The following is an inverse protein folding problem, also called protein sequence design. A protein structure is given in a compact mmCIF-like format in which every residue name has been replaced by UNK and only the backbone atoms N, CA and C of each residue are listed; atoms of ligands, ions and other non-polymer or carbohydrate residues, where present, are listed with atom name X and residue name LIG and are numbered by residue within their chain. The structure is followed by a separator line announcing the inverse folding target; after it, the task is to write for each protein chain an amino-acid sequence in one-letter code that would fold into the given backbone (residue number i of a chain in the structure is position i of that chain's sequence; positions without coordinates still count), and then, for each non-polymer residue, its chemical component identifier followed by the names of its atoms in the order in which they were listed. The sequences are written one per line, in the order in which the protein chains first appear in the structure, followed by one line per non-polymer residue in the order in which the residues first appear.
data_IF_739716468173
#
_entry.id   IF_739716468173
#
_cell.length_a   1.000
_cell.length_b   1.000
_cell.length_c   1.000
_cell.angle_alpha   90.00
_cell.angle_beta   90.00
_cell.angle_gamma   90.00
#
_symmetry.space_group_name_H-M   'P 1'
#
loop_
_entity.id
_entity.type
_entity.pdbx_description
1 polymer ?
#
# COMPACT_ATOMS: atom_id res chain seq x y z
N UNK A 1 0.07 -23.96 26.08
CA UNK A 1 -0.45 -23.95 25.16
C UNK A 1 0.29 -23.24 23.85
N UNK A 2 0.88 -24.36 23.22
CA UNK A 2 2.42 -24.28 22.01
C UNK A 2 2.08 -22.94 20.43
N UNK A 3 2.60 -22.02 20.98
CA UNK A 3 2.56 -21.22 20.09
C UNK A 3 1.96 -21.39 18.64
N UNK A 4 0.81 -20.94 17.83
CA UNK A 4 0.58 -21.09 16.68
C UNK A 4 1.23 -20.42 15.67
N UNK A 5 2.02 -21.35 14.14
CA UNK A 5 3.04 -20.44 13.28
C UNK A 5 2.35 -19.03 13.04
N UNK A 6 1.09 -18.69 13.23
CA UNK A 6 1.21 -16.87 12.61
C UNK A 6 1.46 -16.39 13.79
N UNK A 7 1.13 -17.03 15.42
CA UNK A 7 1.90 -15.76 16.43
C UNK A 7 3.25 -15.82 16.38
N UNK A 8 4.18 -16.77 15.87
CA UNK A 8 5.80 -17.17 15.44
C UNK A 8 5.97 -15.50 14.26
N UNK A 9 5.24 -15.62 13.33
CA UNK A 9 5.34 -14.75 12.07
C UNK A 9 5.27 -13.04 12.71
N UNK A 10 4.16 -13.25 13.74
CA UNK A 10 3.83 -11.61 14.28
C UNK A 10 4.72 -11.47 15.57
N UNK A 11 5.86 -12.37 16.14
CA UNK A 11 6.51 -12.40 16.70
C UNK A 11 7.82 -11.89 15.59
N UNK A 12 8.39 -12.65 14.98
CA UNK A 12 9.32 -12.15 13.96
C UNK A 12 9.00 -10.59 13.14
N UNK A 13 8.30 -10.26 12.74
CA UNK A 13 8.04 -8.92 12.35
C UNK A 13 7.88 -7.91 13.49
N UNK A 14 7.80 -8.04 15.05
CA UNK A 14 8.23 -7.05 15.69
C UNK A 14 9.17 -7.38 16.39
N UNK A 15 10.29 -8.13 15.94
CA UNK A 15 12.06 -8.01 15.59
C UNK A 15 12.45 -7.68 14.55
N UNK A 16 11.62 -7.01 13.51
CA UNK A 16 12.18 -6.51 12.74
C UNK A 16 13.01 -4.97 13.20
N UNK A 17 14.15 -4.80 12.92
CA UNK A 17 15.04 -3.62 12.84
C UNK A 17 15.64 -4.30 14.67
N UNK A 18 15.59 -4.83 15.27
CA UNK A 18 16.20 -5.19 17.00
C UNK A 18 17.22 -5.97 16.83
N UNK A 19 17.10 -7.27 16.16
CA UNK A 19 18.29 -8.71 15.65
C UNK A 19 18.68 -7.99 13.76
N UNK A 20 19.87 -8.78 14.02
CA UNK A 20 20.42 -8.64 12.63
C UNK A 20 19.83 -9.51 11.33
N UNK A 21 19.82 -8.66 10.65
CA UNK A 21 18.65 -9.08 8.80
C UNK A 21 19.06 -10.63 8.50
N UNK A 22 20.03 -10.84 8.84
CA UNK A 22 20.63 -12.37 8.12
C UNK A 22 19.69 -13.23 9.34
N UNK A 23 19.93 -12.94 10.63
CA UNK A 23 19.64 -13.70 11.17
C UNK A 23 18.05 -13.83 11.67
N UNK A 24 17.24 -13.10 11.25
CA UNK A 24 16.32 -12.90 11.15
C UNK A 24 15.45 -13.73 9.64
N UNK A 25 16.03 -13.17 8.85
CA UNK A 25 15.85 -13.49 7.72
C UNK A 25 16.11 -15.21 7.67
N UNK A 26 16.80 -15.91 8.53
CA UNK A 26 16.73 -17.51 8.54
C UNK A 26 15.95 -18.17 9.93
N UNK A 27 15.24 -17.24 10.63
CA UNK A 27 14.10 -17.41 11.36
C UNK A 27 13.09 -17.46 10.84
N UNK A 28 12.85 -16.59 9.71
CA UNK A 28 12.04 -16.84 9.06
C UNK A 28 11.84 -17.82 7.93
N UNK A 29 12.62 -18.41 7.47
CA UNK A 29 12.74 -19.35 6.90
C UNK A 29 12.91 -20.58 7.66
N UNK A 30 13.13 -20.91 8.44
CA UNK A 30 12.93 -21.83 9.93
C UNK A 30 11.47 -22.28 9.90
N UNK A 31 10.88 -20.99 10.20
CA UNK A 31 8.86 -20.81 10.46
C UNK A 31 8.51 -21.28 9.32
N UNK A 32 9.04 -21.06 7.86
CA UNK A 32 8.47 -21.98 6.96
C UNK A 32 8.56 -23.24 6.42
N UNK A 33 9.90 -23.59 7.51
CA UNK A 33 10.10 -25.46 7.32
C UNK A 33 9.36 -26.17 8.69
N UNK A 34 8.81 -25.10 9.25
CA UNK A 34 8.54 -26.01 10.92
C UNK A 34 9.34 -26.16 11.35
N UNK A 35 10.69 -25.49 12.05
CA UNK A 35 11.76 -25.99 12.55
C UNK A 35 11.56 -24.69 13.68
N UNK A 36 10.59 -25.34 14.62
CA UNK A 36 10.41 -24.14 15.59
C UNK A 36 11.25 -23.72 16.95
N UNK A 37 12.09 -25.24 17.38
CA UNK A 37 13.44 -25.38 18.02
C UNK A 37 14.61 -24.37 17.79
N UNK A 38 15.18 -24.03 16.48
CA UNK A 38 15.70 -23.07 15.80
C UNK A 38 15.77 -22.31 15.88
N UNK A 39 14.36 -21.59 15.76
CA UNK A 39 13.77 -19.93 16.42
C UNK A 39 13.71 -19.70 18.17
N UNK A 40 13.61 -20.62 18.49
CA UNK A 40 13.55 -20.60 19.95
C UNK A 40 14.85 -20.44 20.44
N UNK A 41 15.73 -21.84 20.41
CA UNK A 41 17.06 -21.48 20.50
C UNK A 41 18.02 -20.11 20.03
N UNK A 42 17.84 -19.93 18.98
CA UNK A 42 18.24 -18.29 18.07
C UNK A 42 17.72 -17.00 18.76
N UNK A 43 16.45 -17.36 19.60
CA UNK A 43 15.85 -16.01 19.86
C UNK A 43 16.56 -16.24 21.34
N UNK A 44 16.46 -17.12 22.37
CA UNK A 44 17.38 -17.55 23.73
C UNK A 44 18.90 -16.63 23.66
N UNK A 45 19.44 -16.83 22.54
CA UNK A 45 20.81 -16.90 22.44
C UNK A 45 20.70 -15.06 21.65
N UNK A 46 20.39 -14.42 21.45
CA UNK A 46 19.77 -12.83 20.71
C UNK A 46 19.65 -12.32 22.24
N UNK A 47 19.00 -13.02 22.88
CA UNK A 47 18.59 -12.18 24.42
C UNK A 47 19.97 -12.05 25.23
N UNK A 48 20.77 -13.28 25.32
CA UNK A 48 21.87 -13.88 25.97
C UNK A 48 22.74 -12.47 25.29
N UNK A 49 22.53 -12.10 24.14
CA UNK A 49 23.61 -11.08 23.54
C UNK A 49 22.58 -9.58 23.58
N UNK A 50 21.68 -9.30 24.53
CA UNK A 50 21.45 -8.16 25.07
C UNK A 50 19.95 -7.59 24.36
N UNK A 51 19.19 -8.50 23.41
CA UNK A 51 18.12 -8.06 22.71
C UNK A 51 17.01 -7.61 23.84
N UNK A 52 16.43 -6.47 23.93
CA UNK A 52 14.92 -6.21 24.53
C UNK A 52 14.13 -7.08 24.00
N UNK A 53 13.27 -7.15 25.04
CA UNK A 53 12.04 -8.03 25.03
C UNK A 53 10.81 -7.31 25.44
N UNK A 54 9.52 -7.11 24.88
CA UNK A 54 8.09 -6.71 25.82
C UNK A 54 7.79 -8.06 26.52
N UNK A 55 6.97 -7.75 27.76
CA UNK A 55 6.50 -9.06 29.03
C UNK A 55 5.41 -9.69 27.10
N UNK A 56 4.77 -9.22 26.68
CA UNK A 56 4.34 -10.33 25.63
C UNK A 56 4.79 -11.14 24.66
N UNK A 57 6.34 -10.73 24.29
CA UNK A 57 7.36 -11.02 23.86
C UNK A 57 7.83 -12.53 24.34
N UNK A 58 8.04 -12.37 25.71
CA UNK A 58 9.24 -13.05 26.79
C UNK A 58 7.95 -14.45 26.77
N UNK A 59 6.66 -13.83 27.42
CA UNK A 59 5.60 -15.10 27.30
C UNK A 59 5.42 -16.05 26.55
N UNK A 60 5.40 -15.51 25.02
CA UNK A 60 5.18 -16.02 23.67
C UNK A 60 6.61 -16.91 23.03
N UNK A 61 7.95 -16.31 23.43
CA UNK A 61 9.16 -16.86 23.56
C UNK A 61 9.38 -18.23 24.44
N UNK A 62 9.29 -17.71 25.96
CA UNK A 62 8.90 -18.97 26.64
C UNK A 62 8.25 -20.29 26.72
N UNK A 63 6.70 -19.77 26.13
CA UNK A 63 6.01 -20.60 25.87
C UNK A 63 6.43 -21.34 24.53
N UNK A 64 7.76 -20.79 23.39
CA UNK A 64 8.01 -21.78 22.53
C UNK A 64 9.21 -23.02 22.99
N UNK A 65 10.09 -22.11 23.50
CA UNK A 65 11.35 -22.70 23.80
C UNK A 65 10.84 -24.04 25.06
N UNK A 66 9.57 -24.04 25.46
CA UNK A 66 9.10 -25.00 26.56
C UNK A 66 8.98 -26.71 25.81
N UNK A 67 7.76 -25.59 24.73
CA UNK A 67 7.33 -26.36 23.72
C UNK A 67 8.21 -27.62 22.69
N UNK A 68 9.73 -26.86 22.76
CA UNK A 68 10.22 -26.99 21.74
C UNK A 68 11.54 -28.02 22.43
N UNK A 69 11.37 -27.84 23.67
CA UNK A 69 12.71 -28.52 24.77
C UNK A 69 13.76 -27.72 24.82
N UNK A 70 14.23 -25.97 24.51
CA UNK A 70 15.03 -25.24 24.69
C UNK A 70 15.01 -24.69 26.20
N UNK A 71 16.30 -24.52 26.81
CA UNK A 71 16.25 -23.74 27.76
C UNK A 71 15.75 -22.47 27.81
N UNK A 72 14.71 -21.96 28.90
CA UNK A 72 14.24 -20.71 28.59
C UNK A 72 14.81 -19.47 29.81
N UNK A 73 15.80 -19.93 30.53
CA UNK A 73 16.89 -19.76 31.77
C UNK A 73 16.62 -18.18 31.40
N UNK A 74 17.71 -17.89 30.24
CA UNK A 74 18.24 -16.27 29.87
C UNK A 74 16.64 -15.57 29.76
N UNK A 75 15.78 -15.66 29.22
CA UNK A 75 14.83 -14.92 29.30
C UNK A 75 13.90 -14.61 30.34
N UNK A 76 14.04 -15.00 31.50
CA UNK A 76 13.82 -14.84 33.03
C UNK A 76 14.76 -13.05 33.19
N UNK A 77 15.70 -12.89 32.60
CA UNK A 77 16.88 -12.04 33.02
C UNK A 77 16.80 -11.15 31.48
N UNK A 78 16.27 -11.29 31.02
CA UNK A 78 15.84 -10.57 29.42
C UNK A 78 15.92 -8.98 29.75
N UNK A 79 16.34 -8.00 29.24
CA UNK A 79 16.53 -6.69 29.13
C UNK A 79 15.34 -6.15 28.35
N UNK A 80 13.80 -5.45 29.42
CA UNK A 80 12.74 -4.88 28.82
C UNK A 80 13.05 -3.71 28.06
N UNK A 81 11.95 -4.10 26.65
CA UNK A 81 11.88 -2.72 25.85
C UNK A 81 11.41 -1.48 26.66
N UNK A 82 11.88 -0.44 26.63
CA UNK A 82 11.00 1.13 26.84
C UNK A 82 10.54 1.86 25.71
N UNK A 83 12.04 1.55 25.06
CA UNK A 83 11.64 2.48 23.45
C UNK A 83 11.91 1.45 22.22
N UNK A 84 11.31 1.04 21.14
CA UNK A 84 12.16 0.43 19.73
C UNK A 84 13.18 1.48 19.42
N UNK A 85 14.19 1.13 19.01
CA UNK A 85 15.50 1.26 18.15
C UNK A 85 14.86 2.77 17.24
N UNK A 86 15.81 3.78 17.03
CA UNK A 86 15.47 4.36 15.28
C UNK A 86 15.99 3.81 14.73
N UNK A 87 14.98 3.84 13.81
CA UNK A 87 15.38 3.50 12.01
C UNK A 87 14.92 4.82 11.19
N UNK A 88 15.65 4.89 10.40
CA UNK A 88 15.60 5.57 8.99
C UNK A 88 15.64 4.90 7.67
N UNK A 89 14.54 5.40 6.92
CA UNK A 89 13.82 4.90 5.70
C UNK A 89 14.10 6.33 4.96
N UNK A 90 14.62 5.58 3.65
CA UNK A 90 14.74 6.33 2.41
C UNK A 90 13.89 6.25 1.26
N UNK A 91 13.38 6.63 0.35
CA UNK A 91 12.98 6.22 -0.90
C UNK A 91 14.03 5.10 -1.71
N UNK A 92 14.97 6.12 -2.11
CA UNK A 92 16.36 5.42 -2.78
C UNK A 92 16.78 4.14 -2.35
N UNK A 93 16.68 3.32 -2.95
CA UNK A 93 17.80 1.53 -2.74
C UNK A 93 17.71 1.15 -3.85
N UNK A 94 18.42 -0.04 -4.09
CA UNK A 94 18.65 -0.41 -4.92
C UNK A 94 17.80 -1.52 -5.11
N UNK A 95 17.50 -1.77 -6.62
CA UNK A 95 15.97 -2.39 -7.37
C UNK A 95 16.79 -3.68 -8.34
N UNK A 96 17.61 -3.92 -7.85
CA UNK A 96 18.06 -5.51 -8.69
C UNK A 96 17.49 -6.62 -8.51
N UNK A 97 16.75 -6.60 -7.43
CA UNK A 97 16.18 -7.87 -6.70
C UNK A 97 14.66 -7.46 -7.18
N UNK A 98 14.49 -6.53 -7.80
CA UNK A 98 12.97 -6.08 -7.74
C UNK A 98 12.02 -7.55 -8.50
N UNK A 99 12.20 -7.36 -9.83
CA UNK A 99 11.85 -8.61 -10.51
C UNK A 99 11.90 -9.54 -9.97
N UNK A 100 12.80 -10.29 -9.40
CA UNK A 100 12.61 -11.67 -8.35
C UNK A 100 11.91 -11.45 -7.05
N UNK A 101 11.63 -10.47 -6.54
CA UNK A 101 10.67 -10.58 -5.37
C UNK A 101 8.88 -10.61 -6.14
N UNK A 102 8.84 -10.04 -7.47
CA UNK A 102 7.41 -9.95 -7.86
C UNK A 102 7.23 -11.28 -8.10
N UNK A 103 8.22 -11.95 -8.96
CA UNK A 103 7.83 -13.62 -9.86
C UNK A 103 8.01 -14.31 -8.38
N UNK A 104 8.15 -13.85 -7.19
CA UNK A 104 8.05 -15.05 -6.51
C UNK A 104 6.30 -14.87 -5.30
N UNK A 105 6.30 -13.24 -4.97
CA UNK A 105 5.15 -13.25 -4.85
C UNK A 105 3.83 -13.64 -5.32
N UNK A 106 3.85 -13.39 -6.99
CA UNK A 106 3.01 -13.99 -8.18
C UNK A 106 2.72 -15.52 -7.84
N UNK A 107 3.99 -16.23 -7.98
CA UNK A 107 3.85 -17.70 -7.47
C UNK A 107 3.41 -18.30 -6.68
N UNK A 108 3.06 -17.58 -5.03
CA UNK A 108 2.70 -18.39 -4.48
C UNK A 108 0.95 -17.36 -4.31
N UNK A 109 0.88 -16.50 -4.83
CA UNK A 109 -0.51 -15.56 -4.93
C UNK A 109 -0.28 -14.91 -2.98
N UNK A 110 -1.75 -14.64 -2.99
CA UNK A 110 -2.26 -13.51 -2.01
C UNK A 110 -1.78 -11.93 -1.47
N UNK A 111 -0.62 -12.13 -2.39
CA UNK A 111 0.15 -10.28 -2.50
C UNK A 111 -0.70 -9.49 -3.34
N UNK A 112 -1.47 -8.49 -2.34
CA UNK A 112 -1.78 -7.21 -3.43
C UNK A 112 -1.18 -6.45 -3.65
N UNK A 113 0.02 -6.27 -2.99
CA UNK A 113 1.27 -5.08 -3.56
C UNK A 113 2.74 -5.28 -2.85
N UNK A 114 3.45 -5.11 -3.89
CA UNK A 114 5.02 -5.34 -3.25
C UNK A 114 5.58 -3.92 -3.23
N UNK A 115 6.29 -3.12 -2.08
CA UNK A 115 6.80 -1.62 -2.09
C UNK A 115 8.36 -2.14 -1.56
N UNK A 116 9.36 -1.11 -1.83
CA UNK A 116 10.42 -1.03 -1.70
C UNK A 116 10.76 0.28 -1.30
N UNK A 117 11.79 -0.23 0.14
CA UNK A 117 12.16 1.16 0.93
C UNK A 117 13.81 1.26 1.51
N UNK A 118 14.36 1.65 1.24
CA UNK A 118 15.83 1.79 1.46
C UNK A 118 16.01 1.97 3.57
N UNK A 119 16.21 0.73 3.53
CA UNK A 119 16.57 1.09 5.52
C UNK A 119 18.31 1.52 5.16
N UNK A 120 18.44 2.93 6.05
CA UNK A 120 19.95 3.25 6.13
C UNK A 120 20.39 3.49 7.01
N UNK A 121 21.62 2.64 6.99
CA UNK A 121 22.89 2.22 7.85
C UNK A 121 24.07 3.53 7.98
N UNK A 122 24.98 2.97 8.92
CA UNK A 122 26.28 3.55 8.65
C UNK A 122 26.93 3.06 6.84
N UNK A 123 26.95 2.66 6.64
CA UNK A 123 27.66 2.51 5.35
C UNK A 123 27.05 1.92 4.17
N UNK A 124 25.60 1.58 3.97
CA UNK A 124 24.77 1.28 2.96
C UNK A 124 23.61 1.84 3.71
N UNK A 125 22.52 2.25 2.31
CA UNK A 125 21.43 1.83 2.18
C UNK A 125 20.85 0.92 1.13
N UNK A 126 20.43 0.03 2.18
CA UNK A 126 19.54 -1.26 1.87
C UNK A 126 18.29 -1.94 1.85
N UNK A 127 17.78 -2.67 0.78
CA UNK A 127 16.12 -2.87 0.27
C UNK A 127 15.47 -3.37 1.26
N UNK A 128 14.57 -2.69 1.68
CA UNK A 128 13.31 -3.50 2.21
C UNK A 128 12.22 -3.79 1.63
N UNK A 129 11.80 -5.03 1.32
CA UNK A 129 10.57 -5.24 0.60
C UNK A 129 9.76 -5.10 1.57
N UNK A 130 8.23 -4.49 1.45
CA UNK A 130 7.29 -4.53 2.17
C UNK A 130 5.62 -4.94 1.28
N UNK A 131 5.27 -6.78 2.20
CA UNK A 131 4.06 -7.00 1.21
C UNK A 131 2.55 -6.50 1.92
N UNK A 132 1.89 -6.06 0.75
CA UNK A 132 0.32 -5.87 1.53
C UNK A 132 -0.41 -7.19 0.71
N UNK A 133 -1.16 -7.81 1.68
CA UNK A 133 -1.88 -9.05 1.30
C UNK A 133 -3.37 -9.28 1.25
N UNK A 134 -3.66 -10.17 1.19
CA UNK A 134 -5.43 -10.41 1.11
C UNK A 134 -5.61 -11.26 2.31
N UNK A 135 -6.63 -10.88 2.74
CA UNK A 135 -7.07 -11.72 4.40
C UNK A 135 -6.39 -13.15 4.38
N UNK A 136 -6.58 -13.71 3.49
CA UNK A 136 -6.76 -15.47 2.96
C UNK A 136 -5.39 -15.97 2.73
N UNK A 137 -4.03 -14.86 2.69
CA UNK A 137 -3.07 -15.10 2.13
C UNK A 137 -1.61 -16.06 3.10
N UNK A 138 -1.29 -16.70 2.79
CA UNK A 138 0.06 -17.56 3.45
C UNK A 138 1.13 -16.83 3.48
N UNK A 139 1.21 -16.15 4.90
CA UNK A 139 1.86 -14.88 5.12
C UNK A 139 3.66 -15.54 5.13
N UNK A 140 3.77 -16.91 5.64
CA UNK A 140 4.91 -17.59 6.09
C UNK A 140 5.53 -17.76 4.48
N UNK A 141 4.49 -18.74 4.16
CA UNK A 141 5.32 -19.44 2.78
C UNK A 141 5.59 -17.66 1.73
N UNK A 142 4.73 -16.85 1.82
CA UNK A 142 4.72 -15.92 0.72
C UNK A 142 6.35 -15.08 1.50
N UNK A 143 6.80 -14.91 2.81
CA UNK A 143 7.54 -14.37 3.18
C UNK A 143 9.31 -15.74 2.57
N UNK A 144 8.62 -16.58 3.01
CA UNK A 144 10.13 -17.57 2.47
C UNK A 144 10.26 -17.23 1.29
N UNK A 145 9.18 -17.69 -0.05
CA UNK A 145 9.57 -17.80 -1.07
C UNK A 145 9.98 -16.27 -1.84
N UNK A 146 9.71 -15.20 -1.44
CA UNK A 146 10.25 -13.78 -1.92
C UNK A 146 11.65 -13.65 -1.81
N UNK A 147 11.99 -13.85 -0.09
CA UNK A 147 13.21 -14.65 0.65
C UNK A 147 13.97 -14.80 -0.25
N UNK A 148 13.84 -16.23 -0.39
CA UNK A 148 14.19 -17.48 -2.02
C UNK A 148 14.55 -16.33 -2.80
N UNK A 149 13.78 -15.73 -3.77
CA UNK A 149 13.81 -15.16 -4.87
C UNK A 149 14.89 -14.15 -4.58
N UNK A 150 14.95 -13.32 -3.46
CA UNK A 150 15.69 -12.16 -3.77
C UNK A 150 17.16 -12.66 -3.45
N UNK A 151 17.45 -13.71 -2.85
CA UNK A 151 18.58 -13.99 -2.35
C UNK A 151 19.55 -15.06 -3.51
N UNK A 152 18.71 -15.45 -4.59
CA UNK A 152 19.15 -16.53 -5.74
C UNK A 152 19.66 -14.92 -6.44
N UNK A 153 18.63 -13.84 -6.56
CA UNK A 153 19.04 -12.51 -7.31
C UNK A 153 20.53 -12.03 -7.14
N UNK A 154 20.96 -12.50 -5.83
CA UNK A 154 22.16 -11.79 -5.05
C UNK A 154 21.76 -10.44 -4.13
N UNK A 155 20.79 -10.62 -4.01
CA UNK A 155 19.96 -9.22 -2.76
C UNK A 155 20.21 -9.58 -1.19
N UNK A 156 19.84 -9.31 -0.87
CA UNK A 156 19.54 -9.31 0.80
C UNK A 156 17.94 -9.96 1.07
N UNK A 157 17.70 -10.64 2.01
CA UNK A 157 16.31 -10.87 1.96
C UNK A 157 15.61 -10.24 2.76
N UNK A 158 15.64 -8.99 2.96
CA UNK A 158 14.51 -8.29 3.79
C UNK A 158 13.43 -7.96 3.61
N UNK A 159 12.48 -8.58 4.22
CA UNK A 159 10.96 -8.88 3.35
C UNK A 159 10.37 -9.25 4.51
N UNK A 160 9.25 -7.87 4.69
CA UNK A 160 7.96 -7.83 5.44
C UNK A 160 6.82 -8.11 4.97
N UNK A 161 6.13 -9.42 5.03
CA UNK A 161 4.91 -9.71 4.89
C UNK A 161 3.72 -9.22 5.39
N UNK A 162 3.00 -8.38 5.34
CA UNK A 162 1.97 -7.61 6.47
C UNK A 162 0.85 -8.62 6.27
N UNK A 163 0.23 -8.70 7.65
CA UNK A 163 -1.11 -9.01 7.25
C UNK A 163 -1.62 -8.05 8.34
N UNK A 164 -2.43 -8.84 9.72
CA UNK A 164 -3.03 -7.65 10.42
C UNK A 164 -1.65 -6.80 11.08
N UNK A 165 -0.81 -6.92 11.53
CA UNK A 165 0.45 -6.59 12.42
C UNK A 165 1.24 -5.69 11.78
N UNK A 166 1.61 -4.16 11.72
CA UNK A 166 2.08 -3.45 11.47
C UNK A 166 2.62 -2.71 12.84
N UNK A 167 4.03 -2.39 12.81
CA UNK A 167 4.59 -1.72 13.96
C UNK A 167 4.93 -0.75 13.56
N UNK A 168 5.74 0.26 14.35
CA UNK A 168 6.33 1.93 14.15
C UNK A 168 7.31 1.33 13.37
N UNK A 169 8.45 0.62 13.05
CA UNK A 169 8.94 -0.18 11.75
C UNK A 169 8.53 -0.10 10.40
N UNK A 170 7.51 -1.17 10.44
CA UNK A 170 6.47 -0.77 9.32
C UNK A 170 6.19 0.24 9.09
N UNK A 171 5.37 1.02 9.71
CA UNK A 171 5.14 2.42 9.02
C UNK A 171 5.80 3.61 9.02
N UNK A 172 7.17 3.49 9.21
CA UNK A 172 8.22 4.37 8.66
C UNK A 172 9.03 3.83 7.80
N UNK A 173 8.97 2.48 7.45
CA UNK A 173 9.09 1.64 5.90
C UNK A 173 8.40 1.98 4.86
N UNK A 174 7.14 1.81 5.24
CA UNK A 174 5.93 2.00 3.97
C UNK A 174 5.64 3.79 4.09
N UNK A 175 6.09 4.19 4.75
CA UNK A 175 6.13 6.26 4.57
C UNK A 175 7.32 6.39 3.69
N UNK A 176 8.05 5.85 3.62
CA UNK A 176 9.43 5.99 2.79
C UNK A 176 9.32 5.37 1.39
N UNK A 177 8.30 4.06 1.23
CA UNK A 177 8.55 3.19 -0.23
C UNK A 177 8.01 3.44 -0.99
N UNK A 178 8.87 3.29 -2.18
CA UNK A 178 8.42 3.07 -3.71
C UNK A 178 7.48 1.84 -4.45
N UNK A 179 6.39 2.13 -4.93
CA UNK A 179 5.59 0.91 -5.53
C UNK A 179 6.32 0.07 -6.24
N UNK A 180 6.59 -0.93 -6.38
CA UNK A 180 7.68 -1.83 -7.37
C UNK A 180 6.25 -2.99 -7.83
N UNK A 181 5.21 -3.05 -7.10
CA UNK A 181 4.51 -4.07 -8.10
C UNK A 181 2.99 -4.15 -7.62
N UNK A 182 1.84 -3.78 -8.68
CA UNK A 182 0.72 -4.09 -7.94
C UNK A 182 -0.16 -4.55 -9.36
N UNK A 183 -0.79 -5.38 -9.46
CA UNK A 183 -1.62 -6.29 -10.48
C UNK A 183 -2.95 -5.70 -10.84
N UNK A 184 -3.47 -4.60 -10.58
CA UNK A 184 -4.56 -4.14 -10.74
C UNK A 184 -4.61 -2.87 -11.71
N UNK A 185 -5.32 -3.09 -12.83
CA UNK A 185 -5.45 -1.46 -13.68
C UNK A 185 -4.79 -0.17 -12.93
N UNK A 186 -4.80 0.56 -13.35
CA UNK A 186 -4.44 2.25 -12.43
C UNK A 186 -5.89 2.18 -12.41
N UNK A 187 -5.99 3.53 -11.04
CA UNK A 187 -7.51 3.92 -11.41
C UNK A 187 -7.77 5.01 -12.28
N UNK A 188 -9.35 5.07 -12.27
CA UNK A 188 -9.84 6.22 -13.61
C UNK A 188 -9.83 7.45 -13.32
N UNK A 189 -9.58 8.77 -13.49
CA UNK A 189 -10.01 9.68 -13.78
C UNK A 189 -11.39 10.29 -14.47
N UNK A 190 -12.31 10.43 -13.71
CA UNK A 190 -13.78 11.36 -14.24
C UNK A 190 -13.44 12.17 -14.83
N UNK A 191 -14.36 12.05 -16.54
CA UNK A 191 -13.93 13.60 -16.74
C UNK A 191 -14.96 14.40 -16.52
N UNK A 192 -14.72 15.92 -15.89
CA UNK A 192 -15.89 17.06 -15.15
C UNK A 192 -16.19 17.44 -16.25
N UNK A 193 -15.75 17.93 -17.97
CA UNK A 193 -16.42 18.38 -19.11
C UNK A 193 -16.33 17.88 -20.02
N UNK A 194 -16.88 18.29 -21.29
CA UNK A 194 -16.60 17.74 -22.14
C UNK A 194 -15.89 17.88 -23.22
N UNK A 195 -15.17 18.77 -22.83
CA UNK A 195 -14.20 19.08 -23.87
C UNK A 195 -13.25 20.86 -23.09
N UNK A 196 -12.07 21.43 -23.38
CA UNK A 196 -11.68 22.08 -23.27
C UNK A 196 -11.88 23.46 -25.00
N UNK A 197 -11.75 24.63 -25.08
CA UNK A 197 -11.61 25.36 -26.19
C UNK A 197 -10.01 25.61 -26.98
N UNK A 198 -10.05 26.10 -28.09
CA UNK A 198 -8.78 26.59 -28.35
C UNK A 198 -7.41 27.50 -26.70
N UNK A 199 -8.43 27.54 -26.10
CA UNK A 199 -7.46 28.35 -25.40
C UNK A 199 -7.32 27.59 -24.18
N UNK A 200 -8.03 26.16 -23.68
CA UNK A 200 -7.64 25.55 -22.40
C UNK A 200 -8.66 26.02 -22.14
N UNK A 201 -10.17 26.23 -22.19
CA UNK A 201 -11.07 26.85 -21.05
C UNK A 201 -12.08 25.75 -21.03
N UNK A 202 -12.70 24.99 -20.45
CA UNK A 202 -13.67 23.89 -20.19
C UNK A 202 -14.78 24.41 -20.68
N UNK A 203 -15.34 23.51 -21.40
CA UNK A 203 -17.22 23.63 -21.38
C UNK A 203 -17.81 22.61 -21.26
N UNK A 204 -18.99 22.65 -21.01
CA UNK A 204 -20.50 21.82 -20.95
C UNK A 204 -20.80 21.80 -22.62
N UNK A 205 -21.28 20.69 -23.47
CA UNK A 205 -21.78 21.21 -24.70
C UNK A 205 -23.53 21.61 -23.87
N UNK A 206 -23.89 22.18 -25.09
CA UNK A 206 -25.82 22.45 -25.24
C UNK A 206 -26.69 21.30 -24.77
N UNK A 207 -26.05 20.39 -25.26
CA UNK A 207 -26.81 18.93 -25.32
C UNK A 207 -26.30 17.73 -24.20
N UNK A 208 -26.02 18.25 -23.40
CA UNK A 208 -25.16 17.30 -22.52
C UNK A 208 -26.00 17.06 -21.58
N UNK A 209 -26.48 15.37 -20.99
CA UNK A 209 -27.80 15.09 -20.42
C UNK A 209 -27.31 15.85 -18.88
N UNK A 210 -28.75 15.40 -18.59
CA UNK A 210 -29.21 15.84 -17.38
C UNK A 210 -29.74 14.60 -16.47
N UNK A 211 -29.59 14.61 -15.28
CA UNK A 211 -29.68 13.08 -14.19
C UNK A 211 -31.27 13.53 -13.74
N UNK A 212 -32.38 12.77 -13.32
CA UNK A 212 -33.12 12.54 -13.02
C UNK A 212 -33.05 12.55 -11.17
N UNK A 213 -34.20 13.22 -10.17
CA UNK A 213 -33.95 13.42 -9.12
C UNK A 213 -33.16 12.27 -8.51
N UNK A 214 -34.25 11.02 -8.29
CA UNK A 214 -34.04 9.58 -7.62
C UNK A 214 -32.43 9.30 -8.23
N UNK A 215 -31.86 9.14 -9.43
CA UNK A 215 -30.51 8.78 -9.59
C UNK A 215 -29.63 10.16 -9.18
N UNK A 216 -29.98 11.13 -9.65
CA UNK A 216 -29.31 12.16 -9.02
C UNK A 216 -28.76 11.91 -7.59
N UNK A 217 -29.85 11.78 -6.37
CA UNK A 217 -29.57 11.85 -5.17
C UNK A 217 -28.90 10.31 -5.08
N UNK A 218 -28.77 9.43 -5.57
CA UNK A 218 -28.43 8.22 -5.57
C UNK A 218 -26.68 8.71 -6.02
N UNK A 219 -26.16 8.97 -6.90
CA UNK A 219 -25.21 9.33 -7.67
C UNK A 219 -24.49 10.54 -6.75
N UNK A 220 -25.01 11.24 -5.80
CA UNK A 220 -24.56 12.35 -5.01
C UNK A 220 -23.91 11.36 -3.67
N UNK A 221 -24.85 10.91 -3.43
CA UNK A 221 -24.42 9.84 -2.10
C UNK A 221 -23.33 9.58 -2.33
N UNK A 222 -23.16 8.56 -3.02
CA UNK A 222 -22.00 8.31 -3.44
C UNK A 222 -20.71 8.55 -3.56
N UNK A 223 -20.61 9.31 -4.75
CA UNK A 223 -19.49 10.64 -5.02
C UNK A 223 -18.80 11.28 -3.96
N UNK A 224 -20.25 12.27 -2.74
CA UNK A 224 -19.39 12.49 -1.84
C UNK A 224 -19.29 11.81 -0.45
N UNK A 225 -19.33 10.47 -0.21
CA UNK A 225 -18.74 9.66 0.73
C UNK A 225 -17.54 9.26 0.23
N UNK A 226 -17.12 9.01 -1.18
CA UNK A 226 -15.55 8.94 -1.63
C UNK A 226 -15.06 9.30 -0.65
N UNK A 227 -13.62 8.66 -0.67
CA UNK A 227 -12.97 9.70 0.54
C UNK A 227 -11.91 10.22 -0.20
N UNK A 228 -11.55 11.16 0.09
CA UNK A 228 -10.72 12.24 -0.21
C UNK A 228 -9.07 12.07 -0.60
N UNK A 229 -8.90 11.35 -1.44
CA UNK A 229 -7.56 11.46 -2.21
C UNK A 229 -6.64 12.24 -2.25
N UNK A 230 -7.13 13.39 -2.34
CA UNK A 230 -6.14 14.57 -2.45
C UNK A 230 -6.30 15.87 -2.44
N UNK A 231 -6.00 16.33 -1.03
CA UNK A 231 -6.90 18.01 -0.80
C UNK A 231 -6.12 18.80 -1.32
N UNK A 232 -6.90 19.98 -1.71
CA UNK A 232 -6.61 21.25 -2.16
C UNK A 232 -7.18 22.60 -1.66
N UNK A 233 -6.40 23.46 -1.91
CA UNK A 233 -7.07 24.83 -1.29
C UNK A 233 -7.62 25.44 -3.20
N UNK A 234 -7.24 24.89 -3.81
CA UNK A 234 -7.74 25.22 -5.33
C UNK A 234 -9.15 25.50 -5.77
N UNK A 235 -9.41 26.42 -6.47
CA UNK A 235 -11.11 26.36 -6.70
C UNK A 235 -10.67 27.23 -8.39
N UNK A 236 -11.65 27.15 -8.89
CA UNK A 236 -11.72 27.22 -10.32
C UNK A 236 -13.32 28.41 -10.92
N UNK A 237 -13.46 29.68 -11.48
CA UNK A 237 -14.58 29.79 -11.96
C UNK A 237 -15.19 28.75 -12.21
N UNK A 238 -16.87 28.84 -12.53
CA UNK A 238 -17.75 28.06 -12.24
C UNK A 238 -18.11 28.22 -14.03
N UNK A 239 -18.06 27.32 -14.69
CA UNK A 239 -18.15 27.50 -16.50
C UNK A 239 -19.50 27.93 -16.63
N UNK A 240 -20.44 27.75 -15.66
CA UNK A 240 -21.96 28.56 -16.28
C UNK A 240 -21.79 29.58 -15.84
N UNK A 241 -21.81 29.77 -14.19
CA UNK A 241 -22.05 30.85 -13.13
C UNK A 241 -20.90 31.18 -13.38
N UNK A 242 -19.88 32.58 -13.97
CA UNK A 242 -18.62 32.55 -13.52
C UNK A 242 -18.52 34.09 -12.25
N UNK A 243 -19.73 34.63 -11.80
CA UNK A 243 -19.28 34.84 -10.64
C UNK A 243 -19.39 33.46 -9.38
N UNK A 244 -19.48 32.38 -9.34
CA UNK A 244 -19.40 31.27 -8.69
C UNK A 244 -17.93 30.38 -8.48
N UNK A 245 -17.49 29.99 -7.63
CA UNK A 245 -16.38 29.19 -7.24
C UNK A 245 -16.58 28.02 -7.14
N UNK A 246 -15.64 27.08 -7.59
CA UNK A 246 -15.72 25.21 -7.67
C UNK A 246 -14.68 24.70 -7.01
N UNK A 247 -14.56 24.33 -5.85
CA UNK A 247 -13.70 23.36 -5.34
C UNK A 247 -13.19 22.10 -6.46
N UNK A 248 -11.60 22.40 -6.35
CA UNK A 248 -11.10 20.98 -6.66
C UNK A 248 -10.33 19.63 -5.99
N UNK A 249 -11.05 19.59 -5.08
CA UNK A 249 -10.69 18.30 -4.20
C UNK A 249 -10.60 17.01 -4.65
N UNK A 250 -9.48 15.87 -5.10
CA UNK A 250 -10.35 15.60 -5.69
C UNK A 250 -10.36 13.65 -4.78
N UNK A 251 -11.90 12.72 -4.88
CA UNK A 251 -12.04 11.85 -4.26
C UNK A 251 -11.73 10.82 -5.07
N UNK A 252 -11.56 9.64 -4.09
CA UNK A 252 -11.55 8.24 -4.98
C UNK A 252 -12.12 7.43 -3.86
N UNK A 253 -12.56 6.06 -4.59
CA UNK A 253 -13.19 4.48 -4.07
C UNK A 253 -11.94 3.56 -4.10
N UNK A 254 -11.23 4.03 -4.81
CA UNK A 254 -9.39 3.13 -5.43
C UNK A 254 -9.81 2.46 -6.69
N UNK A 255 -11.00 2.58 -7.19
CA UNK A 255 -11.36 2.70 -8.79
C UNK A 255 -11.07 3.52 -9.59
N UNK A 256 -11.98 4.69 -9.12
CA UNK A 256 -12.17 5.82 -9.54
C UNK A 256 -11.42 6.98 -8.51
N UNK A 257 -11.47 8.05 -9.80
CA UNK A 257 -10.75 9.36 -9.15
C UNK A 257 -11.81 10.29 -9.71
N UNK A 258 -12.40 11.46 -9.04
CA UNK A 258 -13.17 11.91 -9.58
C UNK A 258 -12.98 13.48 -8.70
N UNK A 259 -13.25 15.10 -9.09
CA UNK A 259 -13.29 16.37 -8.78
C UNK A 259 -14.37 16.26 -8.09
N UNK A 260 -14.38 17.16 -7.04
CA UNK A 260 -14.94 17.34 -6.27
C UNK A 260 -16.27 18.38 -7.07
N UNK A 261 -15.51 19.18 -8.34
CA UNK A 261 -16.16 19.65 -9.98
C UNK A 261 -17.62 18.67 -9.96
N UNK A 262 -17.43 17.38 -10.12
CA UNK A 262 -18.25 16.39 -10.98
C UNK A 262 -19.41 16.49 -9.69
N UNK A 263 -19.41 16.53 -8.23
CA UNK A 263 -20.50 16.70 -7.28
C UNK A 263 -21.28 17.98 -7.28
N UNK A 264 -20.12 19.39 -7.87
CA UNK A 264 -20.93 20.58 -7.83
C UNK A 264 -21.68 20.94 -8.97
N UNK A 265 -21.75 20.15 -10.05
CA UNK A 265 -22.38 20.21 -11.35
C UNK A 265 -23.83 19.52 -11.13
N UNK A 266 -23.13 17.93 -10.88
CA UNK A 266 -24.51 17.12 -10.46
C UNK A 266 -25.20 18.12 -9.89
N UNK A 267 -25.66 18.19 -8.53
CA UNK A 267 -26.02 19.34 -7.65
C UNK A 267 -26.84 20.59 -7.85
N UNK A 268 -25.36 21.22 -8.85
CA UNK A 268 -26.26 22.57 -8.68
C UNK A 268 -27.38 22.55 -10.00
N UNK A 269 -26.81 21.86 -11.25
CA UNK A 269 -27.12 22.09 -12.61
C UNK A 269 -27.97 20.59 -13.44
N UNK A 270 -27.70 19.76 -12.31
CA UNK A 270 -28.22 18.04 -12.77
C UNK A 270 -27.08 17.53 -13.81
N UNK A 271 -26.02 18.22 -14.38
CA UNK A 271 -25.18 17.55 -15.14
C UNK A 271 -24.67 15.90 -15.17
N UNK A 272 -25.24 15.09 -16.30
CA UNK A 272 -24.69 13.92 -15.83
C UNK A 272 -22.98 14.01 -15.33
N UNK A 273 -22.36 13.08 -14.67
CA UNK A 273 -21.05 12.56 -14.93
C UNK A 273 -20.73 11.69 -15.72
N UNK A 274 -19.50 11.41 -16.30
CA UNK A 274 -19.10 10.98 -16.86
C UNK A 274 -20.26 9.27 -17.23
N UNK A 275 -20.51 8.84 -18.41
CA UNK A 275 -21.19 7.66 -18.04
C UNK A 275 -20.70 6.38 -17.68
N UNK A 276 -19.45 6.19 -17.65
CA UNK A 276 -18.68 5.09 -17.37
C UNK A 276 -18.36 5.54 -15.59
N UNK A 277 -18.52 6.23 -15.24
CA UNK A 277 -18.45 6.17 -13.57
C UNK A 277 -19.69 5.76 -13.35
N UNK A 278 -20.83 6.89 -13.87
CA UNK A 278 -22.26 6.27 -13.89
C UNK A 278 -22.27 4.85 -13.35
N UNK A 279 -22.26 4.04 -14.74
CA UNK A 279 -22.07 2.47 -15.03
C UNK A 279 -21.45 1.93 -13.16
N UNK A 280 -20.34 2.36 -13.00
CA UNK A 280 -19.75 2.19 -11.77
C UNK A 280 -20.32 2.03 -10.67
N UNK A 281 -20.44 3.42 -10.65
CA UNK A 281 -21.79 3.97 -9.15
C UNK A 281 -22.71 3.09 -9.17
N UNK A 282 -23.40 2.61 -10.57
CA UNK A 282 -24.63 2.25 -10.58
C UNK A 282 -24.60 0.76 -10.15
N UNK A 283 -23.33 0.19 -10.05
CA UNK A 283 -23.22 -1.42 -10.26
C UNK A 283 -22.72 -1.74 -8.61
N UNK A 284 -21.94 -0.32 -7.96
CA UNK A 284 -21.52 -0.64 -6.60
C UNK A 284 -22.47 -0.29 -5.32
N UNK A 285 -22.16 -0.93 -4.13
CA UNK A 285 -22.34 -0.26 -2.89
C UNK A 285 -22.71 0.84 -2.96
N UNK A 286 -23.85 1.09 -2.37
CA UNK A 286 -24.25 2.21 -1.67
C UNK A 286 -23.14 3.13 -1.41
N UNK A 287 -22.40 2.55 -0.56
CA UNK A 287 -20.76 3.38 0.18
C UNK A 287 -20.03 2.52 -0.19
N UNK A 288 -18.54 4.02 -1.22
CA UNK A 288 -17.58 3.08 -1.32
C UNK A 288 -16.54 3.10 -0.19
N UNK A 289 -15.72 1.84 -0.95
CA UNK A 289 -15.02 1.16 0.27
C UNK A 289 -13.88 2.05 0.87
N UNK A 290 -13.39 1.90 2.23
CA UNK A 290 -12.37 3.01 2.39
C UNK A 290 -11.10 3.05 1.77
N UNK A 291 -10.33 4.04 1.63
CA UNK A 291 -8.97 4.15 0.71
C UNK A 291 -7.83 3.25 1.99
N UNK A 292 -7.56 2.46 1.40
CA UNK A 292 -5.83 2.03 1.83
C UNK A 292 -5.21 2.36 1.10
N UNK A 293 -3.73 2.49 1.44
CA UNK A 293 -2.45 3.64 0.90
C UNK A 293 -2.33 2.81 -0.56
N UNK A 294 -2.77 1.68 -0.80
CA UNK A 294 -2.18 1.15 -2.42
C UNK A 294 -3.34 2.19 -3.18
N UNK A 295 -4.77 2.24 -2.58
CA UNK A 295 -5.61 3.07 -3.18
C UNK A 295 -5.23 4.63 -3.24
N UNK A 296 -4.87 4.97 -2.44
CA UNK A 296 -4.34 6.52 -2.52
C UNK A 296 -2.89 6.82 -3.57
N UNK A 297 -1.94 5.94 -3.86
CA UNK A 297 -0.99 5.62 -4.44
C UNK A 297 -1.11 5.49 -5.75
N UNK A 298 -2.12 4.70 -6.23
CA UNK A 298 -2.77 4.63 -7.69
C UNK A 298 -3.67 5.97 -7.46
N UNK A 299 -4.45 6.61 -6.83
CA UNK A 299 -5.32 7.49 -7.16
C UNK A 299 -4.74 8.96 -7.03
N UNK A 300 -3.17 9.36 -6.91
CA UNK A 300 -2.58 10.10 -6.94
C UNK A 300 -1.33 10.25 -7.85
N UNK A 301 -1.40 8.78 -8.69
CA UNK A 301 -0.50 8.03 -9.79
C UNK A 301 -1.14 8.92 -10.96
N UNK A 302 -2.20 8.53 -10.84
CA UNK A 302 -3.05 9.08 -12.37
C UNK A 302 -3.42 10.58 -12.50
N UNK A 303 -3.23 11.24 -10.76
CA UNK A 303 -3.50 12.55 -11.31
C UNK A 303 -2.07 13.75 -11.23
N UNK A 304 -0.74 12.58 -11.24
CA UNK A 304 0.46 13.19 -11.01
C UNK A 304 0.70 12.80 -12.53
N UNK A 305 0.52 12.04 -13.16
CA UNK A 305 1.08 10.94 -14.32
C UNK A 305 0.89 12.54 -15.50
N UNK A 306 2.35 12.56 -16.59
CA UNK A 306 1.97 13.58 -17.29
C UNK A 306 1.35 13.07 -18.17
N UNK A 307 0.20 14.06 -18.68
CA UNK A 307 -1.00 13.94 -20.34
C UNK A 307 0.12 13.26 -21.07
N UNK A 308 -0.86 12.43 -21.84
CA UNK A 308 -0.43 11.69 -23.00
C UNK A 308 0.17 12.67 -24.04
N UNK A 309 1.23 12.39 -24.74
CA UNK A 309 1.50 12.93 -25.62
C UNK A 309 0.07 13.49 -26.85
N UNK A 310 -0.42 14.16 -26.97
CA UNK A 310 -1.07 14.53 -28.27
C UNK A 310 -0.78 13.90 -29.60
N UNK A 311 -2.23 13.21 -30.16
CA UNK A 311 -1.81 12.48 -31.38
C UNK A 311 -0.81 13.58 -32.41
N UNK A 312 0.04 13.31 -32.77
CA UNK A 312 0.72 14.47 -33.75
C UNK A 312 0.00 14.51 -34.89
N UNK A 313 -1.15 15.37 -35.42
CA UNK A 313 -1.46 15.67 -36.34
C UNK A 313 -0.82 15.16 -37.92
N UNK A 314 -1.03 14.09 -37.89
CA UNK A 314 -0.42 13.66 -39.72
C UNK A 314 -0.99 14.55 -40.52
N UNK A 315 0.30 15.34 -40.76
CA UNK A 315 0.46 16.29 -42.07
C UNK A 315 0.30 15.63 -43.18
N UNK A 316 -1.63 15.64 -43.30
CA UNK A 316 -1.96 15.34 -44.93
C UNK A 316 -1.66 16.34 -45.99
N UNK A 317 -0.04 15.80 -46.22
CA UNK A 317 0.50 16.65 -47.26
C UNK A 317 -0.41 17.09 -48.48
N UNK A 318 -0.15 18.10 -48.07
CA UNK A 318 -0.46 18.92 -50.06
C UNK A 318 -0.03 18.74 -51.35
N UNK A 319 0.29 17.84 -52.12
CA UNK A 319 0.88 17.75 -53.19
C UNK A 319 0.32 19.18 -53.96
#
# INVERSE_FOLDING_TARGET
MSPEPAEVHRLLLRLAGRIPDAELASLRTCLADDELDEIAGALVTAVERGLTLTESEIELITALAQDTGVDPAALAEAPRATDPPRWRFDRESAGDADEAAVRSAERVGGARALWRSGRVSAETTEPVYLVETTDDADLIELTAEIQHGITEAGGNPRVEVLGDTRTGYHAAALEAAELVWDPAPPARLARVFDGADTVGKPFFRPDHPRVEAAQRQRLLGYLRSGAIAMATERVMPDVIDPNRTVPLNFRSDGTWVWNDAVCYYLDRYHLAPDPDLIEHVIAADPEPPGLGRLEVHRAIGVLTAPAPPEPEDEDLGRE
#
